data_IF_368256737481
#
_entry.id   IF_368256737481
#
_cell.length_a   1.000
_cell.length_b   1.000
_cell.length_c   1.000
_cell.angle_alpha   90.00
_cell.angle_beta   90.00
_cell.angle_gamma   90.00
#
_symmetry.space_group_name_H-M   'P 1'
#
loop_
_entity.id
_entity.type
_entity.pdbx_description
1 polymer ?
#
# COMPACT_ATOMS: atom_id res chain seq x y z
N UNK A 1 20.47 3.51 0.59
CA UNK A 1 19.46 2.77 1.08
C UNK A 1 18.72 2.34 -0.03
N UNK A 2 18.29 1.43 -0.48
CA UNK A 2 16.92 1.24 -1.42
C UNK A 2 15.78 1.20 -0.02
N UNK A 3 16.08 0.88 0.99
CA UNK A 3 14.72 0.52 1.77
C UNK A 3 13.90 1.87 2.64
N UNK A 4 13.12 2.17 2.52
CA UNK A 4 11.86 3.26 3.60
C UNK A 4 11.26 2.16 4.30
N UNK A 5 10.94 2.41 5.32
CA UNK A 5 10.06 1.83 6.06
C UNK A 5 9.71 3.00 7.43
N UNK A 6 8.15 2.65 7.68
CA UNK A 6 7.73 3.25 8.70
C UNK A 6 6.45 2.43 9.90
N UNK A 7 6.13 2.80 10.58
CA UNK A 7 4.84 2.55 10.99
C UNK A 7 3.72 3.38 11.65
N UNK A 8 2.61 2.65 11.77
CA UNK A 8 1.26 3.66 12.12
C UNK A 8 0.47 2.62 13.33
N UNK A 9 0.03 2.90 14.38
CA UNK A 9 -0.93 2.33 15.60
C UNK A 9 -2.41 3.02 14.50
N UNK A 10 -3.29 2.10 14.18
CA UNK A 10 -4.32 2.28 13.44
C UNK A 10 -5.20 1.87 14.89
N UNK A 11 -6.28 2.81 15.44
CA UNK A 11 -7.29 2.07 16.50
C UNK A 11 -8.54 1.24 15.94
N UNK A 12 -7.95 0.19 15.89
CA UNK A 12 -8.97 -0.83 14.72
C UNK A 12 -8.42 -2.29 15.00
N UNK A 13 -9.04 -3.22 15.00
CA UNK A 13 -8.75 -4.63 14.85
C UNK A 13 -7.54 -4.97 13.54
N UNK A 14 -6.91 -5.84 13.54
CA UNK A 14 -5.74 -6.29 12.52
C UNK A 14 -7.23 -6.87 10.92
N UNK A 15 -8.45 -7.68 11.33
CA UNK A 15 -8.92 -7.85 10.83
C UNK A 15 -10.03 -6.68 9.80
N UNK A 16 -10.11 -5.64 11.00
CA UNK A 16 -10.64 -4.49 10.38
C UNK A 16 -10.02 -4.01 9.11
N UNK A 17 -8.69 -3.68 9.97
CA UNK A 17 -7.53 -3.22 8.95
C UNK A 17 -7.13 -3.73 7.46
N UNK A 18 -6.81 -4.82 7.62
CA UNK A 18 -6.73 -6.13 6.23
C UNK A 18 -8.57 -6.46 5.47
N UNK A 19 -9.36 -5.88 6.01
CA UNK A 19 -10.37 -5.50 5.00
C UNK A 19 -10.27 -4.27 3.66
N UNK A 20 -9.60 -3.70 4.65
CA UNK A 20 -9.67 -2.49 3.97
C UNK A 20 -8.37 -2.58 2.57
N UNK A 21 -7.42 -3.61 2.65
CA UNK A 21 -7.11 -4.16 1.79
C UNK A 21 -7.80 -5.26 0.50
N UNK A 22 -8.74 -5.94 1.06
CA UNK A 22 -9.17 -7.45 0.69
C UNK A 22 -10.52 -6.60 -0.06
N UNK A 23 -10.64 -5.87 0.04
CA UNK A 23 -11.85 -4.98 -0.46
C UNK A 23 -11.59 -4.20 -1.63
N UNK A 24 -11.74 -4.22 -2.89
CA UNK A 24 -10.98 -3.71 -4.16
C UNK A 24 -11.46 -2.13 -4.03
N UNK A 25 -13.10 -1.87 -3.90
CA UNK A 25 -13.73 -0.50 -3.64
C UNK A 25 -12.74 0.29 -3.13
N UNK A 26 -12.50 -0.47 -1.92
CA UNK A 26 -12.55 0.45 -0.37
C UNK A 26 -10.64 0.49 -0.93
N UNK A 27 -9.67 -0.51 -1.26
CA UNK A 27 -8.41 -0.15 -1.24
C UNK A 27 -8.29 0.64 -2.53
N UNK A 28 -8.89 0.97 -3.37
CA UNK A 28 -9.06 1.76 -4.26
C UNK A 28 -8.98 3.57 -4.13
N UNK A 29 -10.09 3.17 -2.73
CA UNK A 29 -10.09 4.82 -2.54
C UNK A 29 -8.87 4.80 -1.54
N UNK A 30 -8.22 4.41 -1.18
CA UNK A 30 -6.90 5.00 -0.48
C UNK A 30 -5.61 4.69 -0.77
N UNK A 31 -5.95 3.59 -1.56
CA UNK A 31 -4.20 3.72 -2.02
C UNK A 31 -3.56 4.65 -2.78
N UNK A 32 -2.64 5.09 -2.96
CA UNK A 32 -1.53 5.78 -3.06
C UNK A 32 -1.50 7.39 -2.19
N UNK A 33 -1.03 8.50 -2.47
CA UNK A 33 -0.24 9.48 -1.47
C UNK A 33 -1.83 10.45 -2.05
N UNK A 34 -1.88 11.88 -1.38
CA UNK A 34 -2.97 12.61 -1.34
C UNK A 34 -3.50 12.92 -2.73
N UNK A 35 -4.62 12.47 -2.87
CA UNK A 35 -5.44 13.47 -4.23
C UNK A 35 -5.72 12.12 -4.92
N UNK A 36 -4.61 11.03 -4.92
CA UNK A 36 -5.04 10.18 -5.99
C UNK A 36 -6.04 9.41 -6.25
N UNK A 37 -6.41 8.76 -7.00
CA UNK A 37 -7.88 8.28 -7.40
C UNK A 37 -7.48 6.49 -8.08
N UNK A 38 -7.96 5.61 -8.21
CA UNK A 38 -7.39 4.50 -8.79
C UNK A 38 -8.49 3.97 -9.73
N UNK A 39 -8.08 3.27 -11.01
CA UNK A 39 -9.23 1.84 -11.62
C UNK A 39 -8.24 0.95 -12.04
N UNK A 40 -8.87 0.05 -10.96
CA UNK A 40 -8.39 -1.43 -10.85
C UNK A 40 -8.87 -2.05 -12.36
N UNK A 41 -8.02 -2.71 -13.30
CA UNK A 41 -8.16 -3.49 -14.36
C UNK A 41 -8.26 -4.74 -13.84
N UNK A 42 -7.47 -5.34 -13.33
CA UNK A 42 -7.50 -6.85 -12.78
C UNK A 42 -6.85 -7.01 -11.08
N UNK A 43 -7.84 -7.64 -10.54
CA UNK A 43 -7.39 -7.64 -8.74
C UNK A 43 -7.95 -9.16 -8.83
N UNK A 44 -6.96 -9.96 -9.03
CA UNK A 44 -6.66 -10.82 -7.91
C UNK A 44 -5.98 -11.53 -6.16
N UNK A 45 -7.20 -11.01 -5.58
CA UNK A 45 -6.31 -11.12 -4.21
C UNK A 45 -6.55 -12.31 -3.30
N UNK A 46 -5.09 -12.95 -4.34
CA UNK A 46 -4.72 -14.23 -3.27
C UNK A 46 -2.89 -14.28 -3.97
N UNK A 47 -2.39 -15.19 -2.82
CA UNK A 47 -1.36 -15.41 -3.18
C UNK A 47 -1.11 -15.85 -4.78
N UNK A 48 0.08 -15.35 -5.10
CA UNK A 48 0.69 -15.29 -7.22
C UNK A 48 -0.21 -14.52 -7.39
N UNK A 49 -1.27 -14.19 -7.28
CA UNK A 49 -2.60 -13.05 -8.35
C UNK A 49 -2.16 -11.56 -8.27
N UNK A 50 -2.65 -11.34 -9.67
CA UNK A 50 -2.33 -10.21 -10.33
C UNK A 50 -3.02 -9.05 -9.81
N UNK A 51 -2.54 -7.60 -9.81
CA UNK A 51 -2.81 -6.38 -9.66
C UNK A 51 -2.44 -5.37 -10.48
N UNK A 52 -3.19 -4.84 -11.82
CA UNK A 52 -3.30 -4.37 -12.75
C UNK A 52 -4.11 -3.27 -12.80
N UNK A 53 -3.11 -2.01 -12.17
CA UNK A 53 -3.88 -0.65 -11.71
C UNK A 53 -3.56 0.72 -12.88
N UNK A 54 -4.68 1.48 -12.85
CA UNK A 54 -4.20 3.06 -12.91
C UNK A 54 -4.26 3.67 -12.01
N UNK A 55 -3.29 4.11 -11.71
CA UNK A 55 -3.43 5.78 -10.18
C UNK A 55 -3.21 7.06 -10.89
N UNK A 56 -4.64 7.71 -11.11
CA UNK A 56 -4.90 9.05 -11.45
C UNK A 56 -4.29 9.83 -10.10
N UNK A 57 -3.24 10.99 -11.07
CA UNK A 57 -2.49 11.90 -10.33
C UNK A 57 -3.53 13.33 -10.21
N UNK A 58 -4.35 13.49 -9.20
CA UNK A 58 -4.89 14.96 -9.10
C UNK A 58 -3.52 16.32 -10.06
N UNK A 59 -2.53 15.92 -10.63
CA UNK A 59 -1.77 16.58 -11.41
C UNK A 59 -1.77 16.77 -12.65
N UNK A 60 -2.90 15.58 -13.23
CA UNK A 60 -3.30 15.03 -14.36
C UNK A 60 -2.06 14.00 -15.06
N UNK A 61 -1.30 13.41 -14.34
CA UNK A 61 -1.05 12.50 -14.56
C UNK A 61 -1.81 10.82 -14.67
N UNK A 62 -1.64 9.87 -15.21
CA UNK A 62 -2.58 8.50 -14.85
C UNK A 62 -1.48 7.33 -15.33
N UNK A 63 -0.59 6.81 -14.46
CA UNK A 63 0.62 5.76 -14.53
C UNK A 63 -0.34 4.48 -14.65
N UNK A 64 -0.18 3.66 -15.56
CA UNK A 64 -0.32 2.33 -15.21
C UNK A 64 0.69 1.57 -14.30
N UNK A 65 -0.16 0.63 -13.38
CA UNK A 65 0.93 0.16 -12.64
C UNK A 65 0.72 -1.72 -12.76
N UNK A 66 1.64 -2.62 -12.29
CA UNK A 66 1.49 -3.72 -12.47
C UNK A 66 2.04 -4.86 -10.93
N UNK A 67 1.67 -5.21 -10.42
CA UNK A 67 1.94 -5.68 -9.38
C UNK A 67 1.26 -7.40 -9.14
N UNK A 68 2.59 -8.04 -8.31
CA UNK A 68 1.81 -9.23 -7.88
C UNK A 68 1.71 -9.43 -6.43
N UNK A 69 0.59 -10.03 -5.97
CA UNK A 69 0.79 -10.19 -4.25
C UNK A 69 1.17 -11.60 -4.22
N UNK A 70 3.07 -11.69 -3.81
CA UNK A 70 3.74 -12.33 -3.40
C UNK A 70 3.30 -13.54 -2.17
N UNK A 71 2.85 -12.72 -1.38
CA UNK A 71 2.34 -13.65 0.01
C UNK A 71 0.88 -12.54 0.25
N UNK A 72 -0.11 -13.33 0.90
CA UNK A 72 -1.42 -12.58 0.89
C UNK A 72 -1.91 -14.20 2.58
N UNK A 73 -1.14 -13.36 3.55
CA UNK A 73 -1.80 -14.04 4.95
C UNK A 73 -2.37 -13.18 5.68
N UNK A 74 -3.29 -14.05 6.62
CA UNK A 74 -4.28 -12.73 7.33
C UNK A 74 -4.36 -11.71 7.83
N UNK A 75 -3.16 -11.51 8.55
CA UNK A 75 -2.36 -10.17 9.07
C UNK A 75 -0.81 -9.82 8.36
N UNK A 76 -0.83 -10.33 6.90
CA UNK A 76 0.52 -10.09 6.09
C UNK A 76 0.45 -10.02 4.51
N UNK A 77 0.68 -9.11 3.96
CA UNK A 77 0.97 -8.56 2.65
C UNK A 77 1.80 -8.69 2.31
N UNK A 78 2.46 -9.15 1.02
CA UNK A 78 3.62 -8.80 0.37
C UNK A 78 3.53 -8.60 -0.96
N UNK A 79 3.89 -7.34 -1.33
CA UNK A 79 3.31 -6.93 -2.58
C UNK A 79 4.40 -6.12 -3.55
N UNK A 80 4.65 -7.34 -4.80
CA UNK A 80 5.63 -7.03 -5.66
C UNK A 80 5.34 -6.28 -6.99
N UNK A 81 5.65 -4.62 -6.97
CA UNK A 81 5.20 -3.97 -8.10
C UNK A 81 6.40 -4.81 -9.04
N UNK A 82 5.66 -5.09 -10.55
CA UNK A 82 6.32 -5.24 -11.17
C UNK A 82 6.75 -4.64 -12.52
N UNK A 83 5.61 -3.10 -12.24
CA UNK A 83 6.29 -2.30 -13.33
C UNK A 83 7.37 -1.37 -12.53
N UNK A 84 7.68 -0.18 -13.84
CA UNK A 84 8.91 0.31 -13.01
C UNK A 84 8.33 1.89 -11.62
N UNK A 85 8.38 2.35 -10.62
CA UNK A 85 9.65 1.44 -10.22
C UNK A 85 9.77 0.15 -9.38
N UNK A 86 10.21 -0.61 -9.75
CA UNK A 86 10.80 -2.17 -9.11
C UNK A 86 10.97 -2.05 -8.03
N UNK A 87 9.68 -2.33 -7.02
CA UNK A 87 10.12 -2.72 -5.27
C UNK A 87 9.23 -3.45 -4.81
N UNK A 88 9.50 -3.96 -3.62
CA UNK A 88 8.64 -5.36 -2.96
C UNK A 88 8.26 -4.28 -2.03
N UNK A 89 6.73 -4.18 -1.66
CA UNK A 89 6.00 -4.13 0.16
C UNK A 89 6.12 -4.60 0.74
N UNK A 90 6.31 -4.69 1.59
CA UNK A 90 5.69 -5.96 2.82
C UNK A 90 4.58 -4.74 3.98
N UNK A 91 3.51 -5.28 4.19
CA UNK A 91 2.70 -4.92 5.43
C UNK A 91 2.42 -5.90 5.83
N UNK A 92 2.67 -5.29 7.50
CA UNK A 92 2.17 -6.49 8.43
C UNK A 92 1.73 -5.66 9.19
N UNK A 93 0.38 -6.45 10.25
CA UNK A 93 -1.02 -5.85 11.03
C UNK A 93 -0.42 -6.93 12.41
N UNK A 94 0.02 -5.90 13.18
CA UNK A 94 0.50 -6.91 14.72
C UNK A 94 -0.53 -6.05 15.80
N UNK A 95 -1.36 -7.06 16.34
CA UNK A 95 -2.51 -6.55 17.21
C UNK A 95 -1.39 -5.84 18.24
N UNK A 96 -2.24 -4.86 19.14
CA UNK A 96 -1.32 -4.31 19.76
C UNK A 96 -2.57 -3.63 20.90
N UNK A 97 -2.53 -3.61 22.36
CA UNK A 97 -3.69 -3.28 23.06
C UNK A 97 -4.96 -2.82 22.61
N UNK A 98 -5.70 -4.04 21.90
CA UNK A 98 -6.60 -3.63 21.14
C UNK A 98 -6.98 -3.00 20.02
N UNK A 99 -5.51 -2.43 19.35
CA UNK A 99 -5.45 -1.40 17.81
C UNK A 99 -4.88 -2.21 17.03
N UNK A 100 -4.05 -1.66 16.01
CA UNK A 100 -3.12 -2.80 15.10
C UNK A 100 -2.16 -1.60 14.92
N UNK A 101 -0.77 -2.11 15.11
CA UNK A 101 0.28 -1.54 14.66
C UNK A 101 0.75 -2.27 13.34
N UNK A 102 0.33 -1.10 12.13
CA UNK A 102 1.19 -1.29 11.00
C UNK A 102 2.18 -1.31 10.95
N UNK A 103 3.27 -2.05 10.04
CA UNK A 103 4.16 -2.09 9.55
C UNK A 103 4.45 -2.11 8.20
N UNK A 104 4.88 -0.93 7.47
CA UNK A 104 4.83 -0.65 6.03
C UNK A 104 6.57 -0.52 5.88
N UNK A 105 6.93 -1.81 4.99
CA UNK A 105 8.59 -1.91 4.56
C UNK A 105 8.94 -1.56 2.89
N UNK A 106 8.93 -1.01 2.33
CA UNK A 106 9.77 -0.79 0.71
C UNK A 106 10.99 -0.51 0.68
N UNK A 107 11.13 -1.78 -0.27
CA UNK A 107 12.65 -2.02 -0.77
C UNK A 107 12.67 -2.11 -2.10
N UNK A 108 13.04 -0.79 -2.62
CA UNK A 108 13.81 -0.58 -4.11
C UNK A 108 14.64 -1.57 -4.54
N UNK A 109 14.65 -1.98 -6.17
CA UNK A 109 15.55 -3.12 -6.71
C UNK A 109 16.95 -1.98 -7.13
N UNK A 110 16.29 -0.70 -7.27
CA UNK A 110 17.62 -0.09 -7.72
C UNK A 110 18.51 1.17 -7.12
N UNK A 111 19.30 1.15 -6.43
CA UNK A 111 19.29 1.92 -5.51
C UNK A 111 19.79 3.76 -5.84
N UNK A 112 20.11 3.79 -6.70
CA UNK A 112 19.93 4.76 -7.65
C UNK A 112 18.80 5.92 -7.98
N UNK A 113 17.87 4.44 -8.13
CA UNK A 113 16.98 5.07 -8.07
C UNK A 113 15.93 6.18 -6.53
N UNK A 114 15.41 4.33 -5.79
CA UNK A 114 15.87 4.65 -4.11
C UNK A 114 16.22 6.09 -3.55
N UNK A 115 17.22 6.99 -4.67
CA UNK A 115 17.87 7.80 -4.01
C UNK A 115 17.65 9.09 -4.03
N UNK A 116 16.93 8.94 -5.63
CA UNK A 116 16.62 9.72 -6.26
C UNK A 116 15.15 10.44 -5.61
N UNK A 117 14.11 9.30 -5.61
CA UNK A 117 12.91 9.45 -5.37
C UNK A 117 12.67 9.93 -3.87
N UNK A 118 13.60 9.45 -2.72
CA UNK A 118 13.86 9.47 -1.32
C UNK A 118 12.66 10.70 -0.30
N UNK A 119 12.71 12.07 -1.70
CA UNK A 119 12.17 13.17 -0.96
C UNK A 119 10.45 12.71 -1.39
N UNK A 120 10.30 12.20 -2.06
CA UNK A 120 8.41 11.42 -2.81
C UNK A 120 8.31 11.00 -1.91
N UNK A 121 8.68 9.78 -2.23
CA UNK A 121 8.51 8.51 -1.38
C UNK A 121 8.23 8.61 0.08
N UNK A 122 9.16 9.14 0.82
CA UNK A 122 8.82 9.10 2.29
C UNK A 122 7.50 9.50 2.65
N UNK A 123 7.21 11.16 2.52
CA UNK A 123 6.00 11.44 3.02
C UNK A 123 4.64 10.67 1.99
N UNK A 124 4.80 10.23 1.12
CA UNK A 124 3.64 10.10 0.23
C UNK A 124 3.77 8.57 0.89
N UNK A 125 4.61 7.62 1.54
CA UNK A 125 3.97 6.20 2.67
C UNK A 125 3.02 7.15 3.74
N UNK A 126 3.56 8.34 4.35
CA UNK A 126 3.10 8.74 5.69
C UNK A 126 1.68 8.84 5.29
N UNK A 127 1.28 9.54 3.60
CA UNK A 127 -0.02 9.86 3.24
C UNK A 127 -0.65 8.67 3.00
N UNK A 128 -0.45 7.80 2.80
CA UNK A 128 -0.85 6.22 2.28
C UNK A 128 -1.70 5.56 3.52
N UNK A 129 -0.38 5.74 4.73
CA UNK A 129 -0.90 5.39 6.10
C UNK A 129 -2.46 6.28 6.89
N UNK A 130 -1.86 7.81 6.14
CA UNK A 130 -2.90 8.25 6.72
C UNK A 130 -4.39 8.33 6.11
N UNK A 131 -4.50 8.43 4.84
CA UNK A 131 -5.30 7.48 3.70
C UNK A 131 -5.90 6.17 4.29
N UNK A 132 -5.50 5.02 4.58
CA UNK A 132 -5.67 3.75 5.31
C UNK A 132 -6.54 4.22 6.72
N UNK A 133 -5.65 4.59 7.31
CA UNK A 133 -6.35 5.19 8.51
C UNK A 133 -7.61 6.09 8.66
N UNK A 134 -7.90 6.68 7.73
CA UNK A 134 -9.00 7.45 7.53
C UNK A 134 -10.37 6.31 6.92
N UNK A 135 -9.85 5.36 6.72
CA UNK A 135 -10.85 4.70 5.76
C UNK A 135 -11.57 3.19 6.95
N UNK A 136 -10.09 3.42 7.76
CA UNK A 136 -10.72 2.21 8.52
C UNK A 136 -11.51 2.38 9.51
N UNK A 137 -11.09 3.63 10.01
CA UNK A 137 -11.50 4.38 11.21
C UNK A 137 -12.96 4.77 10.59
N UNK A 138 -13.50 4.99 9.45
CA UNK A 138 -14.63 5.70 9.17
C UNK A 138 -15.50 4.35 8.74
N UNK A 139 -15.31 3.39 9.03
CA UNK A 139 -16.21 2.10 8.75
C UNK A 139 -15.99 1.24 10.02
N UNK A 140 -15.60 1.64 11.18
CA UNK A 140 -15.78 0.93 12.44
C UNK A 140 -16.76 1.87 12.75
#
# INVERSE_FOLDING_TARGET
MTTFSTSRVIPATPDEVFAAFSDPDRLARWWGPNGFTNTFHTFEFKTGGRWIYTMHSPNGGSPSNESVFELLAPHKLIIRHTSQPLYRLTIELKPTAGNTSVFWLQEFDDAEVAKRIEKIVRPANEQNLDRLTAEVVGRV
#
